data_IF_265769353888
#
_entry.id   IF_265769353888
#
_cell.length_a   1.000
_cell.length_b   1.000
_cell.length_c   1.000
_cell.angle_alpha   90.00
_cell.angle_beta   90.00
_cell.angle_gamma   90.00
#
_symmetry.space_group_name_H-M   'P 1'
#
loop_
_entity.id
_entity.type
_entity.pdbx_description
1 polymer ?
#
# COMPACT_ATOMS: atom_id res chain seq x y z
N UNK A 1 -27.73 -6.93 6.38
CA UNK A 1 -26.62 -7.01 5.19
C UNK A 1 -25.18 -7.14 5.34
N UNK A 2 -24.87 -6.45 6.19
CA UNK A 2 -23.37 -7.16 6.88
C UNK A 2 -22.83 -8.06 6.77
N UNK A 3 -24.15 -8.97 7.77
CA UNK A 3 -23.55 -10.37 8.32
C UNK A 3 -23.25 -12.01 6.48
N UNK A 4 -24.39 -10.97 6.14
CA UNK A 4 -24.44 -12.16 4.24
C UNK A 4 -23.10 -11.62 3.86
N UNK A 5 -22.55 -10.69 3.63
CA UNK A 5 -21.46 -9.90 3.20
C UNK A 5 -20.06 -11.02 3.76
N UNK A 6 -20.11 -10.94 5.26
CA UNK A 6 -18.89 -11.60 5.93
C UNK A 6 -18.95 -12.19 6.24
N UNK A 7 -19.92 -13.51 5.90
CA UNK A 7 -20.40 -15.18 5.92
C UNK A 7 -20.23 -15.54 4.49
N UNK A 8 -20.24 -14.98 3.36
CA UNK A 8 -20.04 -15.37 2.37
C UNK A 8 -19.30 -15.05 1.32
N UNK A 9 -19.59 -13.81 1.24
CA UNK A 9 -18.24 -13.31 0.24
C UNK A 9 -16.83 -12.68 0.89
N UNK A 10 -16.64 -12.47 1.99
CA UNK A 10 -15.20 -12.25 2.88
C UNK A 10 -14.35 -13.15 2.42
N UNK A 11 -15.23 -14.78 2.86
CA UNK A 11 -14.03 -15.48 3.21
C UNK A 11 -13.67 -16.22 1.51
N UNK A 12 -14.57 -16.09 0.56
CA UNK A 12 -14.16 -16.36 -0.91
C UNK A 12 -13.29 -15.34 -1.42
N UNK A 13 -12.80 -14.01 -1.26
CA UNK A 13 -11.82 -13.20 -1.35
C UNK A 13 -10.80 -13.42 -0.29
N UNK A 14 -11.18 -13.85 0.85
CA UNK A 14 -9.78 -13.98 1.65
C UNK A 14 -8.90 -15.30 0.86
N UNK A 15 -9.56 -15.90 0.35
CA UNK A 15 -9.17 -18.04 -0.33
C UNK A 15 -9.02 -17.09 -1.73
N UNK A 16 -9.61 -16.55 -2.56
CA UNK A 16 -9.22 -15.87 -3.56
C UNK A 16 -7.45 -15.08 -3.56
N UNK A 17 -7.64 -14.83 -3.11
CA UNK A 17 -5.67 -13.27 -2.53
C UNK A 17 -5.21 -14.08 -2.26
N UNK A 18 -5.12 -15.34 -1.07
CA UNK A 18 -4.51 -16.45 -0.87
C UNK A 18 -3.99 -17.52 -1.76
N UNK A 19 -4.48 -17.89 -2.60
CA UNK A 19 -4.54 -18.57 -3.63
C UNK A 19 -3.67 -17.77 -5.00
N UNK A 20 -4.09 -16.37 -5.06
CA UNK A 20 -3.32 -15.62 -5.96
C UNK A 20 -1.53 -15.89 -6.07
N UNK A 21 -1.13 -16.39 -7.39
CA UNK A 21 0.28 -16.57 -7.56
C UNK A 21 0.98 -15.39 -7.71
N UNK A 22 1.77 -14.75 -6.69
CA UNK A 22 2.21 -13.24 -5.99
C UNK A 22 3.19 -13.43 -7.29
N UNK A 23 3.93 -14.66 -7.75
CA UNK A 23 4.85 -14.60 -8.77
C UNK A 23 4.95 -13.67 -10.26
N UNK A 24 5.49 -12.44 -10.47
CA UNK A 24 5.19 -11.58 -11.93
C UNK A 24 5.93 -12.22 -12.93
N UNK A 25 6.35 -13.58 -13.05
CA UNK A 25 7.23 -14.10 -14.10
C UNK A 25 5.84 -14.86 -14.58
N UNK A 26 4.71 -15.13 -13.69
CA UNK A 26 3.70 -16.19 -13.66
C UNK A 26 2.35 -15.77 -14.01
N UNK A 27 2.25 -14.51 -13.00
CA UNK A 27 1.21 -13.58 -13.14
C UNK A 27 0.88 -12.29 -13.38
N UNK A 28 0.93 -11.79 -14.53
CA UNK A 28 0.86 -9.86 -14.65
C UNK A 28 -0.36 -9.31 -14.57
N UNK A 29 -1.67 -10.16 -14.35
CA UNK A 29 -2.96 -9.69 -14.41
C UNK A 29 -2.97 -9.20 -12.55
N UNK A 30 -2.87 -9.78 -11.80
CA UNK A 30 -3.65 -9.71 -10.37
C UNK A 30 -4.91 -9.88 -10.83
N UNK A 31 -5.79 -10.48 -11.11
CA UNK A 31 -6.80 -10.21 -11.24
C UNK A 31 -7.75 -10.72 -9.50
N UNK A 32 -7.20 -11.40 -8.91
CA UNK A 32 -7.63 -11.72 -7.61
C UNK A 32 -7.53 -10.41 -6.56
N UNK A 33 -6.45 -9.72 -7.29
CA UNK A 33 -6.16 -8.35 -6.13
C UNK A 33 -6.99 -7.32 -6.32
N UNK A 34 -7.34 -7.54 -7.70
CA UNK A 34 -8.13 -6.42 -8.61
C UNK A 34 -9.79 -6.57 -8.15
N UNK A 35 -10.26 -7.78 -8.36
CA UNK A 35 -11.43 -8.33 -8.01
C UNK A 35 -11.73 -7.74 -6.37
N UNK A 36 -10.79 -8.28 -5.53
CA UNK A 36 -10.51 -7.14 -3.89
C UNK A 36 -10.89 -5.91 -3.87
N UNK A 37 -10.23 -5.56 -4.91
CA UNK A 37 -10.16 -3.86 -4.53
C UNK A 37 -11.71 -3.26 -5.38
N UNK A 38 -12.27 -4.05 -6.35
CA UNK A 38 -13.66 -3.60 -6.83
C UNK A 38 -14.56 -3.84 -5.96
N UNK A 39 -14.56 -4.60 -4.84
CA UNK A 39 -15.29 -4.63 -3.81
C UNK A 39 -15.57 -3.51 -2.95
N UNK A 40 -14.00 -2.64 -2.93
CA UNK A 40 -14.40 -1.30 -2.00
C UNK A 40 -15.51 -0.81 -2.58
N UNK A 41 -16.13 -0.14 -1.82
CA UNK A 41 -17.38 0.74 -1.70
C UNK A 41 -18.90 0.05 -1.07
N UNK A 42 -18.83 -1.28 -1.27
CA UNK A 42 -19.37 -2.14 -0.81
C UNK A 42 -18.77 -2.94 0.54
N UNK A 43 -17.92 -3.00 0.60
CA UNK A 43 -17.00 -3.28 2.01
C UNK A 43 -16.39 -2.50 2.45
N UNK A 44 -16.49 -2.53 4.13
CA UNK A 44 -15.50 -1.56 4.89
C UNK A 44 -14.47 -1.17 4.95
N UNK A 45 -13.45 -0.70 4.72
CA UNK A 45 -12.15 -0.47 4.81
C UNK A 45 -11.34 -1.35 5.49
N UNK A 46 -11.37 -1.07 7.08
CA UNK A 46 -11.40 -2.13 7.88
C UNK A 46 -11.22 -3.58 7.28
N UNK A 47 -12.04 -4.19 6.47
CA UNK A 47 -12.12 -5.29 6.43
C UNK A 47 -11.73 -6.01 4.93
N UNK A 48 -11.28 -4.97 3.86
CA UNK A 48 -10.25 -5.33 3.02
C UNK A 48 -8.92 -5.05 3.74
N UNK A 49 -9.12 -4.35 4.49
CA UNK A 49 -7.17 -4.29 5.08
C UNK A 49 -6.74 -5.56 5.71
N UNK A 50 -7.73 -5.84 6.57
CA UNK A 50 -7.51 -6.98 7.49
C UNK A 50 -7.30 -8.59 6.56
N UNK A 51 -8.25 -8.60 4.94
CA UNK A 51 -7.64 -9.60 4.36
C UNK A 51 -6.56 -9.37 3.20
N UNK A 52 -6.18 -8.26 3.18
CA UNK A 52 -4.86 -7.74 2.50
C UNK A 52 -3.73 -8.22 3.68
N UNK A 53 -3.69 -8.10 5.01
CA UNK A 53 -2.45 -7.76 6.11
C UNK A 53 -2.43 -9.38 5.80
N UNK A 54 -3.30 -10.30 6.61
CA UNK A 54 -3.54 -11.85 6.58
C UNK A 54 -3.27 -12.31 5.40
N UNK A 55 -3.59 -12.17 4.00
CA UNK A 55 -3.77 -13.24 3.00
C UNK A 55 -2.50 -12.55 1.75
N UNK A 56 -2.49 -11.71 1.84
CA UNK A 56 -1.16 -11.06 0.91
C UNK A 56 0.21 -10.46 1.28
N UNK A 57 0.23 -9.70 2.14
CA UNK A 57 1.11 -9.21 2.81
C UNK A 57 2.16 -10.26 3.23
N UNK A 58 1.79 -10.77 3.99
CA UNK A 58 2.80 -11.63 4.68
C UNK A 58 3.59 -12.62 3.34
N UNK A 59 2.45 -12.98 2.58
CA UNK A 59 3.18 -13.97 1.39
C UNK A 59 4.07 -12.90 0.30
N UNK A 60 3.41 -11.95 0.26
CA UNK A 60 4.29 -10.53 -0.93
C UNK A 60 5.48 -10.53 -0.10
N UNK A 61 5.82 -10.27 0.92
CA UNK A 61 7.35 -10.20 2.06
C UNK A 61 8.04 -11.28 1.90
N UNK A 62 7.47 -12.42 1.78
CA UNK A 62 8.19 -14.27 1.97
C UNK A 62 8.64 -14.08 0.60
N UNK A 63 8.06 -13.76 -0.87
CA UNK A 63 8.51 -13.72 -1.90
C UNK A 63 9.34 -12.74 -2.19
N UNK A 64 9.18 -11.57 -1.81
CA UNK A 64 10.65 -10.02 -1.41
C UNK A 64 12.00 -10.87 -1.15
N UNK A 65 11.50 -11.46 -0.09
CA UNK A 65 13.02 -11.83 1.19
C UNK A 65 13.43 -12.96 0.55
N UNK A 66 12.89 -13.89 -0.49
CA UNK A 66 13.37 -15.19 -0.78
C UNK A 66 14.18 -14.18 -2.52
N UNK A 67 13.12 -13.37 -2.70
CA UNK A 67 14.26 -12.91 -3.79
C UNK A 67 15.81 -11.99 -3.84
N UNK A 68 15.74 -11.67 -2.33
CA UNK A 68 16.86 -10.62 -1.87
C UNK A 68 17.85 -11.30 -1.32
N UNK A 69 17.57 -12.83 -0.71
CA UNK A 69 18.63 -13.81 -0.03
C UNK A 69 18.98 -14.71 -0.98
N UNK A 70 19.09 -14.83 -2.34
CA UNK A 70 19.60 -15.46 -3.21
C UNK A 70 21.58 -14.75 -2.75
N UNK A 71 21.97 -15.50 -2.72
CA UNK A 71 23.42 -14.95 -2.60
C UNK A 71 24.32 -15.36 -3.56
N UNK A 72 24.77 -13.83 -4.21
CA UNK A 72 25.69 -14.37 -5.70
C UNK A 72 24.69 -14.60 -7.06
N UNK A 73 23.51 -14.49 -7.21
CA UNK A 73 23.03 -14.73 -8.48
C UNK A 73 23.02 -13.25 -8.94
N UNK A 74 23.90 -12.61 -10.45
CA UNK A 74 23.72 -11.41 -10.75
C UNK A 74 22.68 -11.33 -11.66
N UNK A 75 21.75 -12.47 -11.84
CA UNK A 75 20.64 -12.49 -12.42
C UNK A 75 19.26 -11.87 -11.41
N UNK A 76 18.88 -11.55 -10.14
CA UNK A 76 18.47 -10.74 -9.43
C UNK A 76 18.76 -9.46 -9.58
N UNK A 77 18.40 -8.45 -10.68
CA UNK A 77 18.58 -7.34 -10.91
C UNK A 77 18.09 -6.59 -9.73
N UNK A 78 18.57 -6.05 -9.10
CA UNK A 78 18.08 -5.17 -7.25
C UNK A 78 16.96 -3.78 -8.05
N UNK A 79 17.35 -3.54 -9.36
CA UNK A 79 16.26 -3.05 -9.99
C UNK A 79 14.89 -3.45 -10.42
N UNK A 80 14.70 -4.52 -10.93
CA UNK A 80 13.82 -5.39 -10.68
C UNK A 80 12.39 -5.56 -9.86
N UNK A 81 13.65 -5.85 -8.91
CA UNK A 81 12.99 -6.29 -7.62
C UNK A 81 12.13 -4.39 -6.56
N UNK A 82 13.18 -3.68 -6.99
CA UNK A 82 12.50 -2.30 -6.78
C UNK A 82 11.62 -2.04 -7.61
N UNK A 83 11.33 -2.25 -8.92
CA UNK A 83 10.31 -2.06 -9.58
C UNK A 83 9.00 -2.50 -9.32
N UNK A 84 9.52 -4.29 -8.72
CA UNK A 84 8.28 -4.51 -8.71
C UNK A 84 7.66 -4.03 -7.33
N UNK A 85 8.43 -3.84 -6.07
CA UNK A 85 7.53 -3.46 -4.70
C UNK A 85 7.25 -1.93 -5.28
N UNK A 86 7.28 -1.06 -6.47
CA UNK A 86 6.93 -0.01 -6.51
C UNK A 86 5.77 0.19 -7.14
N UNK A 87 5.95 -0.98 -8.27
CA UNK A 87 4.32 -1.38 -8.83
C UNK A 87 3.63 -2.07 -7.60
N UNK A 88 3.31 -2.86 -6.71
CA UNK A 88 2.51 -3.37 -5.59
C UNK A 88 2.41 -2.13 -4.70
N UNK A 89 3.43 -0.77 -4.35
CA UNK A 89 2.44 -0.01 -3.24
C UNK A 89 1.89 0.87 -4.31
N UNK A 90 2.04 1.00 -5.80
CA UNK A 90 1.08 1.92 -6.33
C UNK A 90 -0.21 1.29 -6.45
N UNK A 91 -0.03 -0.13 -6.59
CA UNK A 91 -1.44 -0.78 -7.14
C UNK A 91 -2.61 -0.53 -5.39
N UNK A 92 -1.72 -0.39 -4.20
CA UNK A 92 -2.63 -0.42 -2.99
C UNK A 92 -2.95 0.94 -2.78
N UNK A 93 -3.95 0.89 -2.62
CA UNK A 93 -5.12 2.57 -2.83
C UNK A 93 -4.35 3.52 -1.35
N UNK A 94 -4.07 4.96 -1.75
CA UNK A 94 -3.28 5.44 -1.03
C UNK A 94 -3.90 5.61 0.40
N UNK A 95 -5.80 5.54 0.75
CA UNK A 95 -6.28 5.35 1.65
C UNK A 95 -5.87 4.26 2.43
N UNK A 96 -5.48 2.66 2.11
CA UNK A 96 -5.21 1.87 2.78
C UNK A 96 -3.98 2.11 3.47
N UNK A 97 -3.12 2.60 2.86
CA UNK A 97 -1.60 2.90 3.07
C UNK A 97 -1.77 3.39 4.92
N UNK A 98 -3.21 4.61 5.02
CA UNK A 98 -2.66 5.11 6.60
C UNK A 98 -3.51 3.98 7.55
N UNK A 99 -3.79 3.22 7.00
CA UNK A 99 -4.22 1.98 8.15
C UNK A 99 -3.15 1.30 9.26
N UNK A 100 -3.22 1.17 10.23
CA UNK A 100 -2.10 1.19 11.15
C UNK A 100 -1.34 -0.70 10.69
N UNK A 101 -2.30 -1.32 10.78
CA UNK A 101 -1.95 -2.87 10.24
C UNK A 101 -0.88 -2.95 9.12
N UNK A 102 -1.22 -1.53 7.67
CA UNK A 102 -0.85 -1.61 6.99
C UNK A 102 0.90 -1.41 7.18
N UNK A 103 0.46 0.03 7.85
CA UNK A 103 2.01 0.29 8.45
C UNK A 103 3.26 -0.28 8.92
N UNK A 104 2.66 -1.32 9.85
CA UNK A 104 3.07 -2.52 11.03
C UNK A 104 3.79 -3.55 9.60
N UNK A 105 3.41 -3.94 8.72
CA UNK A 105 3.75 -4.64 8.20
C UNK A 105 4.83 -4.42 7.34
N UNK A 106 4.74 -2.79 6.74
CA UNK A 106 5.56 -1.98 6.03
C UNK A 106 6.80 -1.86 6.81
N UNK A 107 6.76 -1.28 8.28
CA UNK A 107 7.95 -0.80 9.06
C UNK A 107 8.68 -2.51 9.03
N UNK A 108 7.81 -3.62 8.98
CA UNK A 108 8.74 -4.63 9.41
C UNK A 108 9.37 -5.11 8.21
N UNK A 109 8.83 -4.94 6.90
CA UNK A 109 9.85 -4.88 5.52
C UNK A 109 10.90 -3.86 5.38
N UNK A 110 10.46 -2.82 6.59
CA UNK A 110 12.12 -1.65 6.16
C UNK A 110 12.82 -2.70 7.32
N UNK A 111 12.39 -3.05 8.64
CA UNK A 111 13.48 -3.08 9.30
C UNK A 111 14.29 -4.49 8.99
N UNK A 112 13.76 -5.46 8.53
CA UNK A 112 14.82 -6.83 7.90
C UNK A 112 15.30 -6.07 6.82
N UNK A 113 15.06 -5.42 5.90
CA UNK A 113 15.92 -4.88 5.25
C UNK A 113 17.10 -4.28 5.40
N UNK A 114 17.05 -3.51 6.63
CA UNK A 114 18.00 -2.69 7.16
C UNK A 114 19.10 -3.45 7.86
N UNK A 115 18.56 -4.50 8.28
CA UNK A 115 19.82 -5.68 9.28
C UNK A 115 20.89 -6.15 8.27
N UNK A 116 20.10 -6.72 6.98
CA UNK A 116 20.60 -7.19 5.98
C UNK A 116 21.59 -6.50 5.05
N UNK A 117 22.82 -5.50 5.74
CA UNK A 117 23.47 -4.43 5.24
C UNK A 117 24.41 -4.01 3.72
N UNK A 118 23.90 -5.53 3.21
CA UNK A 118 25.14 -5.26 1.65
C UNK A 118 23.84 -5.61 0.17
N UNK A 119 23.52 -6.10 0.13
CA UNK A 119 22.22 -6.59 -0.80
C UNK A 119 21.35 -5.64 -0.84
N UNK A 120 20.27 -5.05 -0.03
CA UNK A 120 19.52 -4.35 0.27
C UNK A 120 19.67 -2.85 -0.11
N UNK A 121 20.65 -1.87 -0.62
CA UNK A 121 21.24 -0.70 -0.72
C UNK A 121 19.88 0.50 -1.54
N UNK A 122 19.11 -0.88 -2.53
CA UNK A 122 18.70 0.36 -3.69
C UNK A 122 16.57 -0.53 -2.95
N UNK A 123 16.95 -1.21 -2.68
CA UNK A 123 15.30 -1.10 -1.82
C UNK A 123 14.77 -0.32 -0.35
N UNK A 124 16.24 0.29 0.88
CA UNK A 124 16.09 0.90 1.12
C UNK A 124 16.35 2.32 0.71
N UNK A 125 16.88 2.63 -0.36
CA UNK A 125 16.80 4.25 -1.00
C UNK A 125 15.50 4.28 -1.65
N UNK A 126 14.96 3.14 -1.92
CA UNK A 126 13.02 3.27 -2.95
C UNK A 126 12.35 3.65 -1.74
N UNK A 127 12.15 2.99 -0.95
CA UNK A 127 11.40 3.41 0.50
C UNK A 127 11.54 4.44 1.29
N UNK A 128 12.52 5.42 1.42
CA UNK A 128 13.33 6.12 1.86
C UNK A 128 12.43 7.55 1.11
N UNK A 129 12.61 8.14 -0.48
CA UNK A 129 12.00 8.59 -1.45
C UNK A 129 10.73 8.27 -1.17
N UNK A 130 10.03 7.08 -1.10
CA UNK A 130 8.46 7.31 -1.34
C UNK A 130 7.86 7.75 0.13
N UNK A 131 8.77 7.75 1.35
CA UNK A 131 8.53 7.77 2.67
C UNK A 131 8.64 9.53 2.87
N UNK A 132 9.88 10.26 1.93
CA UNK A 132 10.18 11.55 1.75
C UNK A 132 8.72 12.55 1.24
N UNK A 133 8.26 11.68 -0.56
CA UNK A 133 7.21 11.81 -1.23
C UNK A 133 5.78 12.00 -0.34
N UNK A 134 5.55 10.91 0.25
CA UNK A 134 4.29 10.73 1.19
C UNK A 134 4.47 12.10 2.08
N UNK A 135 5.20 12.17 2.94
CA UNK A 135 5.06 13.18 3.97
C UNK A 135 5.39 14.94 3.24
N UNK A 136 5.63 14.66 1.98
CA UNK A 136 5.63 16.22 0.62
C UNK A 136 4.40 16.47 0.51
N UNK A 137 3.90 15.49 -0.45
CA UNK A 137 2.59 15.28 -0.62
C UNK A 137 1.08 15.86 0.57
N UNK A 138 1.36 14.86 1.73
CA UNK A 138 0.79 15.25 2.67
C UNK A 138 0.68 16.52 3.68
N UNK A 139 1.72 17.11 3.51
CA UNK A 139 2.19 19.01 3.74
C UNK A 139 1.76 19.59 2.92
N UNK A 140 1.53 19.19 1.57
CA UNK A 140 1.33 20.10 0.25
C UNK A 140 -0.48 20.13 0.65
N UNK A 141 -1.00 19.17 1.06
CA UNK A 141 -2.55 18.83 1.23
C UNK A 141 -2.92 19.59 2.13
N UNK A 142 -2.30 19.65 3.56
CA UNK A 142 -2.71 20.07 4.20
C UNK A 142 -2.33 21.99 4.47
N UNK A 143 -1.04 22.31 3.89
CA UNK A 143 -0.82 23.50 2.95
C UNK A 143 -2.27 24.28 2.24
N UNK A 144 -2.46 23.19 1.25
CA UNK A 144 -3.99 24.18 0.73
C UNK A 144 -5.54 23.83 1.51
N UNK A 145 -5.47 22.66 2.22
CA UNK A 145 -6.18 22.69 3.07
C UNK A 145 -6.45 23.92 4.38
N UNK A 146 -5.09 24.24 5.21
CA UNK A 146 -4.90 25.57 5.74
C UNK A 146 -5.04 27.27 4.33
N UNK A 147 -4.42 26.89 3.43
CA UNK A 147 -4.91 28.04 2.91
C UNK A 147 -6.85 28.17 2.02
N UNK A 148 -7.47 26.82 1.95
CA UNK A 148 -8.65 27.32 2.13
C UNK A 148 -9.29 27.55 2.64
N UNK A 149 -9.27 27.34 3.86
CA UNK A 149 -9.87 27.72 5.55
C UNK A 149 -9.43 29.07 5.72
N UNK A 150 -8.23 29.69 5.30
CA UNK A 150 -8.03 30.92 5.52
C UNK A 150 -8.36 31.65 4.25
N UNK A 151 -8.79 31.19 3.43
CA UNK A 151 -9.19 32.09 2.20
C UNK A 151 -10.96 32.09 2.31
N UNK A 152 -11.66 31.30 3.07
CA UNK A 152 -13.11 31.50 3.61
C UNK A 152 -13.00 32.26 5.21
N UNK A 153 -12.10 32.13 5.70
CA UNK A 153 -11.99 33.51 6.81
C UNK A 153 -11.82 34.67 6.45
N UNK A 154 -11.25 34.99 5.37
CA UNK A 154 -11.04 36.47 4.98
C UNK A 154 -11.72 36.92 4.16
N UNK A 155 -12.58 36.73 4.22
CA UNK A 155 -14.49 37.34 3.14
C UNK A 155 -14.82 38.04 4.27
N UNK A 156 -14.50 39.75 4.84
CA UNK A 156 -15.68 40.17 5.62
C UNK A 156 -17.31 40.07 5.40
N UNK A 157 -18.32 39.29 5.64
CA UNK A 157 -19.63 39.76 5.05
C UNK A 157 -19.64 41.15 5.48
N UNK A 158 -19.97 41.79 3.91
CA UNK A 158 -20.09 43.35 3.68
C UNK A 158 -22.34 42.78 3.84
N UNK A 159 -22.30 43.35 5.20
CA UNK A 159 -23.98 43.18 5.43
C UNK A 159 -24.44 44.58 5.14
N UNK A 160 -25.01 43.79 4.11
CA UNK A 160 -26.19 44.65 3.11
C UNK A 160 -27.15 45.67 4.69
N UNK A 161 -26.59 47.03 4.94
CA UNK A 161 -27.77 47.99 5.80
C UNK A 161 -28.03 48.83 4.52
N UNK A 162 -29.23 49.53 4.36
CA UNK A 162 -30.05 50.18 4.11
C UNK A 162 -29.26 50.79 1.88
#
# INVERSE_FOLDING_TARGET
MRDFLDANIVPKLESSLFNMNINPLQNKKYEEFNVLLAWRGLLQDDVICRILTRNFFSRWYNLLFDWLQVPGDPGIIVPEVANYYREWKGRVPQELHQWPPIQSKEKLILSVCRENNELYQCVGKIIRTLSHRKSHHRRENELCLVAEVKSNLILPRRNSFS
#
